data_IF_650717342371
#
_entry.id   IF_650717342371
#
_cell.length_a   1.000
_cell.length_b   1.000
_cell.length_c   1.000
_cell.angle_alpha   90.00
_cell.angle_beta   90.00
_cell.angle_gamma   90.00
#
_symmetry.space_group_name_H-M   'P 1'
#
loop_
_entity.id
_entity.type
_entity.pdbx_description
1 polymer ?
#
# COMPACT_ATOMS: atom_id res chain seq x y z
N UNK A 1 6.03 17.37 -51.28
CA UNK A 1 6.50 16.86 -50.38
C UNK A 1 5.45 17.04 -49.29
N UNK A 2 4.65 17.69 -49.10
CA UNK A 2 3.75 17.52 -47.79
C UNK A 2 3.31 15.98 -47.71
N UNK A 3 2.79 15.66 -48.47
CA UNK A 3 2.41 13.94 -48.44
C UNK A 3 3.43 13.31 -47.83
N UNK A 4 4.64 13.07 -48.08
CA UNK A 4 6.09 12.33 -47.56
C UNK A 4 6.03 12.61 -45.94
N UNK A 5 6.11 13.78 -45.51
CA UNK A 5 6.17 14.33 -44.35
C UNK A 5 4.98 13.95 -43.79
N UNK A 6 3.68 13.78 -44.05
CA UNK A 6 2.62 12.98 -42.95
C UNK A 6 3.07 11.87 -43.16
N UNK A 7 3.24 11.26 -44.00
CA UNK A 7 3.36 9.64 -44.30
C UNK A 7 4.51 8.96 -43.03
N UNK A 8 5.58 9.85 -43.13
CA UNK A 8 7.11 9.83 -42.25
C UNK A 8 6.45 9.80 -40.61
N UNK A 9 5.62 10.86 -40.51
CA UNK A 9 5.10 11.18 -39.40
C UNK A 9 4.12 10.38 -38.60
N UNK A 10 2.89 9.57 -39.89
CA UNK A 10 2.22 8.90 -39.11
C UNK A 10 3.06 7.51 -39.48
N UNK A 11 3.95 7.08 -39.86
CA UNK A 11 4.67 6.03 -39.57
C UNK A 11 5.74 5.70 -38.41
N UNK A 12 6.15 7.02 -37.98
CA UNK A 12 6.67 6.96 -36.76
C UNK A 12 5.81 6.86 -35.50
N UNK A 13 5.06 7.51 -35.73
CA UNK A 13 3.45 7.66 -34.24
C UNK A 13 3.27 6.61 -34.20
N UNK A 14 2.90 5.73 -35.47
CA UNK A 14 2.47 4.08 -35.06
C UNK A 14 3.31 3.29 -34.59
N UNK A 15 4.68 3.58 -34.95
CA UNK A 15 5.72 2.66 -34.19
C UNK A 15 6.23 2.91 -32.81
N UNK A 16 5.92 4.43 -32.76
CA UNK A 16 6.47 4.55 -31.21
C UNK A 16 5.00 4.19 -30.13
N UNK A 17 4.17 4.46 -30.77
CA UNK A 17 2.59 4.22 -29.63
C UNK A 17 2.46 2.55 -29.74
N UNK A 18 2.72 1.70 -30.80
CA UNK A 18 2.60 0.27 -30.27
C UNK A 18 3.68 0.01 -29.74
N UNK A 19 4.75 0.33 -29.86
CA UNK A 19 6.15 -0.08 -28.85
C UNK A 19 5.72 0.23 -27.85
N UNK A 20 5.46 1.63 -26.89
CA UNK A 20 5.01 1.68 -25.71
C UNK A 20 3.75 0.99 -25.31
N UNK A 21 2.75 0.71 -26.04
CA UNK A 21 1.84 -0.67 -26.02
C UNK A 21 2.27 -1.64 -25.35
N UNK A 22 3.00 -2.25 -26.70
CA UNK A 22 3.42 -3.67 -26.22
C UNK A 22 4.12 -4.01 -24.83
N UNK A 23 5.38 -2.80 -24.94
CA UNK A 23 5.68 -2.81 -23.69
C UNK A 23 5.23 -2.58 -22.41
N UNK A 24 4.21 -1.80 -22.35
CA UNK A 24 3.30 -1.35 -21.07
C UNK A 24 2.61 -2.22 -20.98
N UNK A 25 1.70 -3.13 -22.05
CA UNK A 25 1.14 -4.58 -21.23
C UNK A 25 1.85 -5.74 -20.89
N UNK A 26 2.84 -5.77 -21.58
CA UNK A 26 3.78 -6.72 -21.14
C UNK A 26 4.54 -6.60 -19.84
N UNK A 27 4.68 -5.26 -19.08
CA UNK A 27 5.20 -5.14 -17.83
C UNK A 27 4.00 -5.52 -17.16
N UNK A 28 2.55 -4.95 -17.59
CA UNK A 28 0.97 -5.07 -16.62
C UNK A 28 1.28 -6.69 -16.76
N UNK A 29 1.23 -7.27 -17.36
CA UNK A 29 1.08 -8.83 -17.42
C UNK A 29 2.23 -9.42 -16.50
N UNK A 30 3.28 -9.56 -16.37
CA UNK A 30 4.66 -9.57 -15.93
C UNK A 30 4.34 -9.37 -13.94
N UNK A 31 4.21 -8.04 -13.91
CA UNK A 31 3.61 -7.83 -12.56
C UNK A 31 2.68 -8.23 -12.24
N UNK A 32 1.58 -8.67 -13.10
CA UNK A 32 0.50 -9.34 -12.22
C UNK A 32 0.67 -10.30 -12.23
N UNK A 33 1.38 -11.16 -12.63
CA UNK A 33 1.66 -13.17 -12.63
C UNK A 33 2.51 -13.17 -11.79
N UNK A 34 3.71 -12.43 -11.94
CA UNK A 34 4.87 -12.07 -10.17
C UNK A 34 4.05 -11.39 -8.96
N UNK A 35 3.20 -10.72 -9.07
CA UNK A 35 2.66 -10.54 -7.96
C UNK A 35 1.59 -11.56 -6.92
N UNK A 36 0.63 -12.32 -8.16
CA UNK A 36 -0.18 -13.79 -7.67
C UNK A 36 0.95 -14.38 -7.43
N UNK A 37 2.14 -14.97 -7.73
CA UNK A 37 2.74 -15.90 -7.36
C UNK A 37 3.65 -15.30 -5.95
N UNK A 38 3.83 -14.66 -6.11
CA UNK A 38 4.62 -14.01 -4.69
C UNK A 38 3.64 -13.75 -3.67
N UNK A 39 2.24 -13.49 -3.89
CA UNK A 39 0.67 -13.04 -2.85
C UNK A 39 0.88 -15.19 -2.43
N UNK A 40 1.10 -16.02 -3.37
CA UNK A 40 0.36 -17.36 -3.30
C UNK A 40 1.48 -18.21 -2.88
N UNK A 41 2.58 -17.96 -3.44
CA UNK A 41 3.59 -19.10 -2.61
C UNK A 41 4.65 -18.08 -1.37
N UNK A 42 4.71 -17.34 -1.46
CA UNK A 42 5.78 -16.76 0.09
C UNK A 42 5.38 -15.87 0.61
N UNK A 43 4.61 -15.04 0.52
CA UNK A 43 3.96 -14.03 1.23
C UNK A 43 2.59 -14.28 1.97
N UNK A 44 2.16 -15.85 1.99
CA UNK A 44 1.04 -15.85 3.02
C UNK A 44 1.22 -16.62 4.08
N UNK A 45 2.50 -17.57 3.92
CA UNK A 45 2.63 -18.43 5.35
C UNK A 45 3.52 -17.37 6.21
N UNK A 46 4.35 -17.05 5.83
CA UNK A 46 5.58 -15.67 6.48
C UNK A 46 5.48 -14.98 7.10
N UNK A 47 3.94 -14.12 6.60
CA UNK A 47 3.37 -13.04 6.76
C UNK A 47 2.20 -13.36 8.00
N UNK A 48 1.67 -14.33 7.50
CA UNK A 48 0.82 -14.68 8.23
C UNK A 48 1.17 -14.75 9.93
N UNK A 49 1.87 -16.06 9.67
CA UNK A 49 3.34 -16.33 10.25
C UNK A 49 3.80 -15.23 11.54
N UNK A 50 4.59 -14.14 10.50
CA UNK A 50 5.11 -13.08 11.42
C UNK A 50 4.10 -12.77 12.44
N UNK A 51 2.78 -12.34 11.64
CA UNK A 51 1.71 -11.46 12.64
C UNK A 51 1.45 -12.39 13.67
N UNK A 52 0.64 -13.64 13.35
CA UNK A 52 0.45 -14.63 14.82
C UNK A 52 1.04 -14.45 15.83
N UNK A 53 2.81 -14.75 15.46
CA UNK A 53 3.54 -15.04 16.31
C UNK A 53 3.52 -13.72 17.31
N UNK A 54 3.68 -12.47 16.83
CA UNK A 54 3.75 -10.60 17.16
C UNK A 54 2.60 -10.73 17.99
N UNK A 55 1.44 -11.15 17.28
CA UNK A 55 0.58 -10.28 18.04
C UNK A 55 0.26 -11.35 19.07
N UNK A 56 0.41 -12.95 18.96
CA UNK A 56 0.19 -13.98 20.07
C UNK A 56 1.25 -13.59 21.09
N UNK A 57 2.55 -13.11 20.73
CA UNK A 57 3.44 -12.45 22.23
C UNK A 57 2.82 -11.38 22.96
N UNK A 58 2.38 -10.50 22.11
CA UNK A 58 2.15 -9.07 23.10
C UNK A 58 0.64 -9.81 23.90
N UNK A 59 -0.19 -10.34 23.08
CA UNK A 59 -1.31 -11.15 23.91
C UNK A 59 -0.81 -12.03 24.91
N UNK A 60 -0.17 -13.41 25.12
CA UNK A 60 0.43 -13.59 26.24
C UNK A 60 1.19 -13.15 27.07
N UNK A 61 1.74 -12.17 26.81
CA UNK A 61 2.54 -11.32 27.90
C UNK A 61 1.36 -11.41 29.35
N UNK A 62 0.36 -10.78 29.38
CA UNK A 62 -0.73 -10.75 30.51
C UNK A 62 -0.99 -12.14 31.19
N UNK A 63 -0.97 -13.31 30.14
CA UNK A 63 -0.96 -14.82 30.54
C UNK A 63 0.38 -15.06 31.78
N UNK A 64 1.54 -14.47 30.76
CA UNK A 64 2.34 -14.89 31.63
C UNK A 64 3.04 -14.67 32.85
N UNK A 65 2.14 -12.94 33.18
CA UNK A 65 2.56 -12.05 34.31
C UNK A 65 1.51 -12.57 35.35
N UNK A 66 0.48 -13.09 35.20
CA UNK A 66 -0.83 -13.85 35.93
C UNK A 66 -0.18 -14.74 36.30
N UNK A 67 0.23 -16.09 35.88
CA UNK A 67 0.95 -17.04 36.04
C UNK A 67 2.30 -16.67 37.52
N UNK A 68 2.84 -16.13 36.73
CA UNK A 68 4.37 -15.38 37.70
C UNK A 68 3.63 -15.19 38.59
N UNK A 69 2.48 -14.26 39.02
CA UNK A 69 2.17 -13.83 40.13
C UNK A 69 1.33 -14.82 40.78
N UNK A 70 0.79 -15.86 40.37
CA UNK A 70 0.02 -17.04 40.87
C UNK A 70 1.04 -18.28 41.67
N UNK A 71 2.55 -17.74 40.96
CA UNK A 71 3.41 -18.97 41.43
C UNK A 71 4.27 -18.10 42.53
N UNK A 72 4.53 -16.80 42.98
CA UNK A 72 4.74 -15.84 43.46
C UNK A 72 4.60 -16.19 45.28
N UNK A 73 6.03 -16.53 46.02
CA UNK A 73 6.19 -16.57 47.28
C UNK A 73 5.70 -16.18 47.98
N UNK A 74 6.36 -14.35 47.75
CA UNK A 74 5.95 -13.05 48.77
C UNK A 74 4.26 -13.28 48.54
N UNK A 75 3.47 -13.58 47.77
CA UNK A 75 1.67 -13.96 47.63
C UNK A 75 1.58 -14.69 48.19
N UNK A 76 2.15 -15.70 48.54
CA UNK A 76 1.75 -17.19 49.17
C UNK A 76 1.74 -16.88 50.58
N UNK A 77 3.45 -16.89 50.78
CA UNK A 77 4.08 -16.27 52.08
C UNK A 77 2.85 -15.36 53.08
N UNK A 78 2.52 -14.39 52.44
CA UNK A 78 1.82 -13.09 53.07
C UNK A 78 0.14 -13.88 53.45
N UNK A 79 -0.35 -14.54 52.47
CA UNK A 79 -1.49 -15.17 52.78
C UNK A 79 -1.59 -15.92 53.82
N UNK A 80 -0.36 -16.72 53.82
CA UNK A 80 -0.31 -17.76 54.86
C UNK A 80 0.15 -16.99 56.09
N UNK A 81 0.69 -15.94 56.44
CA UNK A 81 0.78 -14.98 57.21
C UNK A 81 -0.52 -14.42 57.99
N UNK A 82 -1.67 -14.17 57.51
CA UNK A 82 -2.89 -13.99 57.61
C UNK A 82 -3.34 -12.87 57.18
N UNK A 83 -2.34 -12.25 55.88
CA UNK A 83 -3.15 -10.45 55.27
C UNK A 83 -2.58 -10.18 55.99
N UNK A 84 -1.87 -9.70 57.26
CA UNK A 84 -1.80 -8.71 58.02
C UNK A 84 -1.62 -6.88 57.34
N UNK A 85 -0.49 -6.95 56.68
CA UNK A 85 -0.62 -5.79 55.57
C UNK A 85 -1.00 -5.35 54.60
N UNK A 86 -2.06 -4.89 54.71
CA UNK A 86 -2.68 -4.61 53.13
C UNK A 86 -1.60 -3.74 52.26
N UNK A 87 -0.70 -2.97 53.12
CA UNK A 87 0.20 -1.92 52.20
C UNK A 87 1.74 -2.75 51.43
N UNK A 88 1.86 -4.30 51.94
CA UNK A 88 2.73 -4.47 51.28
C UNK A 88 1.85 -5.59 50.26
N UNK A 89 0.64 -5.81 50.50
CA UNK A 89 0.01 -6.29 48.81
C UNK A 89 -0.35 -5.59 47.98
N UNK A 90 -0.64 -4.45 48.63
CA UNK A 90 -0.99 -3.24 47.81
C UNK A 90 0.76 -2.64 46.76
N UNK A 91 1.40 -2.71 47.33
CA UNK A 91 2.50 -2.25 46.72
C UNK A 91 2.77 -2.96 45.92
N UNK A 92 2.41 -4.68 46.02
CA UNK A 92 3.06 -5.63 45.19
C UNK A 92 2.24 -5.28 44.20
N UNK A 93 1.20 -5.02 43.87
CA UNK A 93 -0.22 -5.32 43.06
C UNK A 93 0.60 -3.68 42.08
N UNK A 94 0.96 -3.25 42.86
CA UNK A 94 0.51 -1.48 41.94
C UNK A 94 2.44 -1.56 41.22
N UNK A 95 3.40 -2.30 41.64
CA UNK A 95 5.01 -2.59 41.14
C UNK A 95 4.71 -3.52 39.80
N UNK A 96 3.39 -4.48 39.75
CA UNK A 96 3.16 -5.33 38.86
C UNK A 96 2.55 -4.28 37.74
N UNK A 97 1.31 -3.81 38.01
CA UNK A 97 1.14 -2.54 37.13
C UNK A 97 1.76 -1.76 36.32
N UNK A 98 2.56 -1.22 37.05
CA UNK A 98 3.65 -0.19 36.53
C UNK A 98 4.70 -0.89 35.76
N UNK A 99 5.23 -2.09 36.11
CA UNK A 99 6.72 -2.55 35.79
C UNK A 99 6.63 -2.74 34.06
N UNK A 100 5.02 -3.68 33.98
CA UNK A 100 4.45 -4.42 33.21
C UNK A 100 3.37 -3.64 32.32
N UNK A 101 3.22 -2.52 32.82
CA UNK A 101 2.27 -1.59 31.73
C UNK A 101 0.93 -2.40 31.65
N UNK A 102 0.10 -2.90 32.70
CA UNK A 102 -0.83 -3.70 32.87
C UNK A 102 -2.35 -2.72 32.81
N UNK A 103 -3.22 -2.64 32.68
CA UNK A 103 -4.02 -1.94 32.97
C UNK A 103 -4.64 -2.16 34.32
N UNK A 104 -4.26 -3.30 34.99
CA UNK A 104 -5.19 -3.66 36.48
C UNK A 104 -3.84 -4.56 36.78
N UNK A 105 -3.63 -5.07 38.10
CA UNK A 105 -3.48 -6.01 38.75
C UNK A 105 -4.49 -6.29 39.84
N UNK A 106 -4.68 -7.72 40.21
CA UNK A 106 -5.49 -7.81 41.34
C UNK A 106 -5.08 -9.30 42.72
N UNK A 107 -5.41 -9.43 43.19
CA UNK A 107 -5.37 -10.68 44.15
C UNK A 107 -7.12 -10.78 45.14
N UNK A 108 -7.16 -12.16 44.89
CA UNK A 108 -8.82 -12.34 45.48
C UNK A 108 -8.46 -13.10 46.56
N UNK A 109 -8.10 -12.87 47.78
CA UNK A 109 -8.09 -13.85 48.56
C UNK A 109 -9.52 -15.23 48.97
N UNK A 110 -8.93 -16.65 48.72
CA UNK A 110 -10.48 -17.67 49.22
C UNK A 110 -10.56 -17.50 50.88
N UNK A 111 -9.69 -17.11 51.97
CA UNK A 111 -9.63 -17.05 52.94
C UNK A 111 -10.52 -15.83 53.86
N UNK A 112 -10.08 -14.18 53.25
CA UNK A 112 -10.84 -13.43 53.50
C UNK A 112 -11.94 -13.21 52.69
N UNK A 113 -12.21 -13.32 51.43
CA UNK A 113 -13.17 -13.34 50.81
C UNK A 113 -12.63 -11.52 50.03
N UNK A 114 -11.43 -10.89 50.27
CA UNK A 114 -11.54 -9.77 50.17
C UNK A 114 -10.65 -9.92 48.65
N UNK A 115 -11.33 -8.84 47.96
CA UNK A 115 -10.60 -8.13 46.66
C UNK A 115 -9.16 -7.36 46.74
N UNK A 116 -8.08 -7.35 46.33
CA UNK A 116 -7.26 -6.80 46.66
C UNK A 116 -6.90 -5.86 45.37
N UNK A 117 -6.59 -4.69 45.28
CA UNK A 117 -6.02 -3.96 44.03
C UNK A 117 -4.65 -3.28 43.94
N UNK A 118 -4.18 -3.19 43.05
CA UNK A 118 -3.56 -1.94 43.38
C UNK A 118 -3.29 -0.41 44.49
N UNK A 119 -4.65 -0.19 44.14
CA UNK A 119 -4.92 1.26 45.10
C UNK A 119 -5.83 0.96 45.88
N UNK A 120 -5.77 -0.41 46.71
CA UNK A 120 -6.50 -0.37 48.03
C UNK A 120 -7.44 -1.99 48.13
N UNK A 121 -8.34 -1.92 48.90
CA UNK A 121 -9.49 -3.36 48.78
C UNK A 121 -10.70 -2.83 47.80
N UNK A 122 -11.00 -3.36 46.91
CA UNK A 122 -12.29 -3.68 46.15
C UNK A 122 -13.54 -3.43 46.99
N UNK A 123 -13.37 -4.37 47.32
CA UNK A 123 -14.30 -4.76 48.02
C UNK A 123 -14.17 -6.45 48.80
N UNK A 124 -15.73 -6.94 49.38
CA UNK A 124 -15.58 -8.35 50.06
C UNK A 124 -16.24 -9.10 48.83
N UNK A 125 -16.03 -10.39 48.02
CA UNK A 125 -16.97 -10.87 46.99
C UNK A 125 -17.93 -11.41 47.86
N UNK A 126 -18.68 -11.77 46.92
CA UNK A 126 -19.87 -12.81 47.80
C UNK A 126 -20.09 -13.75 46.13
N UNK A 127 -20.96 -14.58 46.87
CA UNK A 127 -21.59 -15.92 45.77
C UNK A 127 -22.66 -15.23 45.49
N UNK A 128 -23.64 -14.33 46.05
CA UNK A 128 -24.56 -13.90 45.31
C UNK A 128 -25.11 -12.47 44.60
N UNK A 129 -23.63 -12.10 44.59
CA UNK A 129 -23.21 -11.15 43.34
C UNK A 129 -23.16 -11.47 42.65
N UNK A 130 -23.86 -10.54 41.07
CA UNK A 130 -23.92 -11.25 39.96
C UNK A 130 -22.27 -10.74 39.14
N UNK A 131 -21.50 -9.77 39.71
CA UNK A 131 -19.96 -9.41 39.00
C UNK A 131 -19.28 -10.53 39.87
N UNK A 132 -19.12 -11.02 40.76
CA UNK A 132 -18.28 -12.00 41.54
C UNK A 132 -18.28 -13.33 40.84
N UNK A 133 -19.36 -13.73 40.20
CA UNK A 133 -19.43 -14.59 39.67
C UNK A 133 -18.26 -15.39 39.22
N UNK A 134 -17.70 -14.72 38.50
CA UNK A 134 -15.93 -15.14 37.97
C UNK A 134 -15.46 -15.66 38.95
N UNK A 135 -15.22 -14.98 39.89
CA UNK A 135 -14.40 -15.64 40.89
C UNK A 135 -14.36 -17.19 41.15
N UNK A 136 -16.20 -17.29 41.75
CA UNK A 136 -16.56 -18.94 41.85
C UNK A 136 -16.40 -20.17 40.46
N UNK A 137 -16.19 -19.23 39.39
CA UNK A 137 -16.09 -19.86 38.35
C UNK A 137 -14.46 -20.46 38.19
N UNK A 138 -13.85 -19.25 38.36
CA UNK A 138 -12.22 -20.05 38.70
C UNK A 138 -11.97 -20.71 39.53
N UNK A 139 -12.33 -20.54 40.75
CA UNK A 139 -11.91 -21.65 42.06
C UNK A 139 -12.40 -23.12 41.34
N UNK A 140 -13.47 -23.38 40.87
CA UNK A 140 -14.07 -24.60 40.60
C UNK A 140 -13.73 -25.15 38.92
N UNK A 141 -13.21 -24.47 38.40
CA UNK A 141 -12.68 -24.92 37.31
C UNK A 141 -11.33 -26.00 37.35
N UNK A 142 -10.87 -27.20 36.21
CA UNK A 142 -10.05 -27.72 35.83
C UNK A 142 -8.79 -27.19 35.62
N UNK A 143 -9.51 -25.87 34.66
CA UNK A 143 -7.54 -25.15 33.83
C UNK A 143 -6.81 -24.76 35.09
N UNK A 144 -5.80 -24.07 34.86
CA UNK A 144 -4.76 -22.93 35.59
C UNK A 144 -4.97 -21.80 35.60
N UNK A 145 -5.92 -20.93 34.89
CA UNK A 145 -6.59 -20.01 34.17
C UNK A 145 -7.75 -19.87 33.51
N UNK A 146 -8.31 -18.52 33.45
CA UNK A 146 -9.17 -18.46 32.47
C UNK A 146 -9.28 -17.13 31.89
N UNK A 147 -9.62 -16.61 31.23
CA UNK A 147 -9.73 -15.10 29.99
C UNK A 147 -11.26 -14.78 30.45
N UNK A 148 -11.76 -14.12 30.69
CA UNK A 148 -13.09 -13.46 30.64
C UNK A 148 -12.97 -11.79 30.24
N UNK A 149 -13.76 -11.59 29.86
CA UNK A 149 -14.15 -9.63 28.90
C UNK A 149 -14.89 -9.26 30.03
N UNK A 150 -14.67 -8.84 30.84
CA UNK A 150 -15.59 -8.11 31.55
C UNK A 150 -15.69 -6.36 32.34
N UNK A 151 -16.24 -5.55 32.42
CA UNK A 151 -16.06 -3.99 33.51
C UNK A 151 -15.16 -4.53 34.71
N UNK A 152 -14.05 -3.32 34.86
CA UNK A 152 -13.12 -3.40 35.44
C UNK A 152 -13.57 -2.53 36.44
N UNK A 153 -14.21 -2.79 37.79
CA UNK A 153 -15.08 -2.20 38.96
C UNK A 153 -13.90 -1.55 39.35
N UNK A 154 -12.46 -1.56 39.16
CA UNK A 154 -11.58 -0.59 39.99
C UNK A 154 -11.12 0.17 39.41
N UNK A 155 -11.94 0.28 37.81
CA UNK A 155 -11.48 1.51 36.90
C UNK A 155 -12.44 1.71 35.79
N UNK A 156 -13.54 2.46 36.85
CA UNK A 156 -15.07 2.69 36.03
C UNK A 156 -15.47 2.13 34.89
N UNK A 157 -15.43 0.69 35.18
CA UNK A 157 -16.24 -0.30 34.41
C UNK A 157 -15.67 -0.39 33.21
N UNK A 158 -14.24 0.23 32.84
CA UNK A 158 -13.71 0.01 31.07
C UNK A 158 -13.64 -1.09 31.13
N UNK A 159 -14.29 -1.88 29.45
CA UNK A 159 -14.21 -2.84 29.82
C UNK A 159 -12.89 -3.84 29.46
N UNK A 160 -12.73 -5.30 29.99
CA UNK A 160 -10.83 -5.40 30.21
C UNK A 160 -11.21 -6.81 29.89
N UNK A 161 -9.88 -7.36 29.61
CA UNK A 161 -9.46 -8.63 29.21
C UNK A 161 -8.91 -8.94 30.77
N UNK A 162 -9.65 -9.91 31.49
CA UNK A 162 -8.71 -10.00 32.63
C UNK A 162 -8.16 -11.75 32.31
N UNK A 163 -7.17 -11.68 32.70
CA UNK A 163 -6.44 -12.98 33.10
C UNK A 163 -6.40 -13.62 34.29
N UNK A 164 -7.49 -14.73 34.70
CA UNK A 164 -7.60 -14.96 36.40
C UNK A 164 -6.87 -16.35 36.46
N UNK A 165 -5.61 -16.41 36.96
CA UNK A 165 -5.01 -17.67 37.59
C UNK A 165 -5.69 -17.58 38.95
N UNK A 166 -5.51 -19.54 39.43
CA UNK A 166 -5.72 -19.91 40.36
C UNK A 166 -4.22 -19.67 41.13
N UNK A 167 -4.45 -19.57 42.82
CA UNK A 167 -3.05 -19.36 43.37
C UNK A 167 -3.35 -20.69 44.56
N UNK A 168 -2.34 -21.34 44.64
CA UNK A 168 -2.59 -22.10 45.58
C UNK A 168 -0.97 -22.39 46.40
N UNK A 169 -1.36 -22.95 48.41
CA UNK A 169 -0.49 -22.94 48.99
C UNK A 169 1.01 -23.59 48.35
N UNK A 170 1.69 -23.90 49.42
CA UNK A 170 2.70 -24.92 49.27
C UNK A 170 2.09 -26.57 49.24
N UNK A 171 1.13 -26.75 49.63
CA UNK A 171 0.36 -27.99 50.31
C UNK A 171 -0.57 -28.07 48.78
N UNK A 172 -0.62 -27.39 47.81
CA UNK A 172 -1.59 -27.70 46.27
C UNK A 172 -2.84 -27.19 47.24
N UNK A 173 -3.20 -26.20 48.37
CA UNK A 173 -4.51 -26.36 48.97
C UNK A 173 -4.72 -24.71 47.99
N UNK A 174 -6.02 -24.33 47.27
CA UNK A 174 -6.07 -23.27 46.42
C UNK A 174 -6.53 -22.21 47.65
N UNK A 175 -6.07 -21.25 47.31
CA UNK A 175 -5.89 -19.53 48.31
C UNK A 175 -6.73 -18.42 47.93
N UNK A 176 -6.65 -18.67 46.95
CA UNK A 176 -7.68 -17.34 45.48
C UNK A 176 -7.15 -17.40 44.48
N UNK A 177 -7.73 -15.98 43.88
CA UNK A 177 -7.16 -16.09 42.27
C UNK A 177 -6.60 -14.61 42.55
N UNK A 178 -5.53 -14.48 41.18
CA UNK A 178 -4.69 -13.47 40.74
C UNK A 178 -4.83 -13.11 39.17
N UNK A 179 -3.99 -12.10 39.03
CA UNK A 179 -4.17 -12.05 37.48
C UNK A 179 -3.69 -10.18 37.28
N UNK A 180 -3.79 -10.36 35.76
CA UNK A 180 -3.83 -8.86 35.46
C UNK A 180 -5.11 -8.34 34.50
N UNK A 181 -5.16 -7.17 34.40
CA UNK A 181 -5.55 -6.86 32.68
C UNK A 181 -5.28 -5.69 31.66
N UNK A 182 -5.73 -5.96 30.82
CA UNK A 182 -5.69 -5.29 29.55
C UNK A 182 -6.95 -4.37 29.34
N UNK A 183 -6.37 -3.29 28.86
CA UNK A 183 -8.36 -2.60 28.15
C UNK A 183 -8.65 -3.20 26.92
N UNK A 184 -9.87 -3.30 26.81
CA UNK A 184 -10.29 -3.92 25.22
C UNK A 184 -9.63 -3.13 23.83
N UNK A 185 -9.75 -1.91 24.24
CA UNK A 185 -9.28 -0.60 23.42
C UNK A 185 -8.16 -0.63 23.03
N UNK A 186 -7.19 -1.01 23.78
CA UNK A 186 -5.49 -1.03 23.76
C UNK A 186 -5.56 -2.28 22.91
N UNK A 187 -6.07 -3.40 23.56
CA UNK A 187 -5.68 -4.56 22.32
C UNK A 187 -6.26 -4.68 20.34
N UNK A 188 -7.83 -3.85 20.71
CA UNK A 188 -7.75 -2.93 19.12
C UNK A 188 -7.20 -2.18 19.06
N UNK A 189 -6.57 -1.00 19.47
CA UNK A 189 -5.01 -0.20 19.15
C UNK A 189 -4.06 -1.25 18.78
N UNK A 190 -3.93 -2.22 19.45
CA UNK A 190 -2.47 -3.00 18.89
C UNK A 190 -2.85 -4.13 17.99
N UNK A 191 -3.88 -4.54 17.81
CA UNK A 191 -4.28 -5.37 16.31
C UNK A 191 -4.34 -4.20 15.10
N UNK A 192 -5.05 -2.93 15.51
CA UNK A 192 -5.04 -2.08 14.35
C UNK A 192 -3.50 -1.65 13.81
N UNK A 193 -2.50 -1.35 14.82
CA UNK A 193 -1.11 -1.27 14.41
C UNK A 193 -0.90 -2.34 13.74
N UNK A 194 -0.83 -3.76 13.81
CA UNK A 194 -0.79 -4.55 13.07
C UNK A 194 -1.45 -4.76 11.42
N UNK A 195 -2.18 -3.98 11.68
CA UNK A 195 -3.29 -3.97 10.58
C UNK A 195 -2.48 -3.28 9.32
N UNK A 196 -2.57 -1.52 10.04
CA UNK A 196 -1.60 -0.81 9.43
C UNK A 196 -0.17 -1.14 8.70
N UNK A 197 0.28 -1.99 9.52
CA UNK A 197 1.96 -2.36 9.11
C UNK A 197 1.87 -3.36 8.37
N UNK A 198 0.90 -4.30 7.99
CA UNK A 198 1.03 -5.19 7.11
C UNK A 198 -0.24 -5.12 5.95
N UNK A 199 -1.19 -4.18 6.26
CA UNK A 199 -2.03 -4.00 5.27
C UNK A 199 -2.83 -4.99 5.51
N UNK A 200 -3.28 -5.64 6.25
CA UNK A 200 -4.15 -6.79 6.13
C UNK A 200 -5.23 -6.55 7.13
N UNK A 201 -6.38 -7.34 6.59
CA UNK A 201 -7.58 -7.25 7.86
C UNK A 201 -7.21 -8.31 9.19
N UNK A 202 -7.08 -7.92 9.81
CA UNK A 202 -7.13 -9.14 11.37
C UNK A 202 -8.21 -8.77 12.11
N UNK A 203 -8.78 -9.77 12.86
CA UNK A 203 -9.76 -9.73 13.77
C UNK A 203 -9.23 -11.48 14.86
N UNK A 204 -10.22 -11.11 15.57
CA UNK A 204 -10.42 -12.76 16.32
C UNK A 204 -11.41 -13.07 16.68
N UNK A 205 -11.63 -14.40 16.52
CA UNK A 205 -13.12 -14.77 16.57
C UNK A 205 -12.80 -16.32 17.77
N UNK A 206 -14.23 -16.39 18.54
CA UNK A 206 -14.24 -17.75 18.86
C UNK A 206 -14.79 -18.90 18.32
N UNK A 207 -15.05 -20.07 18.68
CA UNK A 207 -15.57 -21.21 18.03
C UNK A 207 -16.65 -21.02 16.99
N UNK A 208 -17.81 -20.30 17.92
CA UNK A 208 -18.78 -20.30 17.35
C UNK A 208 -18.81 -19.15 16.08
N UNK A 209 -17.96 -18.36 15.79
CA UNK A 209 -17.82 -17.67 14.71
C UNK A 209 -18.05 -16.46 15.01
N UNK A 210 -17.84 -15.82 16.56
CA UNK A 210 -18.49 -14.54 17.16
C UNK A 210 -16.98 -13.76 17.12
N UNK A 211 -17.46 -12.80 16.60
CA UNK A 211 -16.28 -11.28 16.23
C UNK A 211 -15.56 -10.79 17.93
N UNK A 212 -14.98 -11.43 18.83
CA UNK A 212 -14.33 -10.98 19.69
C UNK A 212 -13.64 -9.42 20.07
N UNK A 213 -12.63 -9.37 19.08
CA UNK A 213 -11.55 -8.46 18.56
C UNK A 213 -11.31 -8.37 17.22
N UNK A 214 -11.60 -6.93 16.97
CA UNK A 214 -11.28 -6.59 15.42
C UNK A 214 -10.28 -4.77 16.01
N UNK A 215 -9.64 -4.49 15.07
CA UNK A 215 -8.92 -3.65 14.99
C UNK A 215 -9.74 -2.11 14.88
N UNK A 216 -9.26 -1.16 14.75
CA UNK A 216 -10.20 -0.08 14.55
C UNK A 216 -10.12 0.45 13.11
N UNK A 217 -9.49 -0.17 12.66
CA UNK A 217 -10.13 0.31 11.17
C UNK A 217 -10.83 -1.33 10.50
N UNK A 218 -11.27 -1.92 11.23
CA UNK A 218 -12.32 -3.18 10.88
C UNK A 218 -13.51 -2.71 10.78
N UNK A 219 -13.91 -2.49 9.07
CA UNK A 219 -14.79 -2.13 8.30
C UNK A 219 -16.49 -3.14 8.63
N UNK A 220 -15.89 -4.32 8.71
CA UNK A 220 -17.05 -4.82 8.56
C UNK A 220 -18.32 -5.17 9.96
N UNK A 221 -19.85 -4.88 9.56
CA UNK A 221 -20.48 -4.85 10.64
C UNK A 221 -20.69 -6.46 10.93
N UNK A 222 -20.61 -7.36 10.81
CA UNK A 222 -20.62 -8.95 11.33
C UNK A 222 -20.43 -9.04 12.49
N UNK A 223 -21.18 -9.39 12.94
CA UNK A 223 -20.92 -10.17 14.49
C UNK A 223 -20.49 -11.43 14.20
N UNK A 224 -21.07 -12.32 13.43
CA UNK A 224 -20.79 -13.50 13.39
C UNK A 224 -20.15 -14.05 12.36
N UNK A 225 -18.99 -14.39 12.05
CA UNK A 225 -18.28 -14.37 9.87
C UNK A 225 -19.03 -15.87 9.91
N UNK A 226 -19.75 -17.06 10.33
CA UNK A 226 -20.16 -17.99 10.25
C UNK A 226 -21.56 -18.34 9.60
N UNK A 227 -22.51 -17.34 10.19
CA UNK A 227 -23.80 -16.95 10.22
C UNK A 227 -23.80 -15.93 9.24
N UNK A 228 -23.35 -15.34 9.26
CA UNK A 228 -23.46 -13.88 8.19
C UNK A 228 -22.50 -13.26 7.67
N UNK A 229 -21.74 -14.22 7.89
CA UNK A 229 -20.48 -13.51 7.03
C UNK A 229 -19.78 -14.42 5.25
N UNK A 230 -19.20 -14.28 4.87
CA UNK A 230 -18.06 -15.01 4.08
C UNK A 230 -17.51 -16.28 4.47
N UNK A 231 -17.05 -16.32 5.74
CA UNK A 231 -16.44 -17.34 6.02
C UNK A 231 -17.54 -18.56 5.92
N UNK A 232 -18.85 -18.73 6.21
CA UNK A 232 -19.45 -19.77 6.53
C UNK A 232 -19.42 -20.76 6.14
N UNK A 233 -19.36 -20.82 5.00
CA UNK A 233 -18.86 -22.05 3.75
C UNK A 233 -17.61 -22.66 4.47
N UNK A 234 -16.62 -22.13 5.17
CA UNK A 234 -15.15 -22.42 5.36
C UNK A 234 -14.87 -22.45 7.21
N UNK A 235 -16.37 -22.91 8.05
CA UNK A 235 -15.83 -22.53 9.52
C UNK A 235 -15.32 -24.13 9.90
N UNK A 236 -16.05 -24.93 9.33
CA UNK A 236 -15.92 -26.62 9.28
C UNK A 236 -13.70 -26.51 9.13
N UNK A 237 -13.53 -25.87 8.22
CA UNK A 237 -12.03 -25.71 7.88
C UNK A 237 -11.07 -25.16 9.17
N UNK A 238 -11.63 -23.80 9.10
CA UNK A 238 -10.84 -22.93 10.13
C UNK A 238 -11.29 -23.58 11.88
N UNK A 239 -12.24 -24.46 12.13
CA UNK A 239 -12.42 -25.07 13.17
C UNK A 239 -11.80 -26.75 13.40
N UNK A 240 -11.46 -27.27 12.79
CA UNK A 240 -11.11 -28.68 12.65
C UNK A 240 -9.09 -28.34 12.69
N UNK A 241 -9.01 -27.15 11.87
CA UNK A 241 -7.37 -27.20 11.86
C UNK A 241 -6.38 -26.25 13.12
N UNK A 242 -5.43 -26.60 13.52
CA UNK A 242 -4.81 -25.72 14.11
C UNK A 242 -4.28 -24.21 13.38
N UNK A 243 -4.07 -24.77 12.29
CA UNK A 243 -3.69 -23.48 10.96
C UNK A 243 -4.74 -23.85 10.08
N UNK A 244 -5.07 -22.94 8.90
CA UNK A 244 -5.51 -23.16 7.78
C UNK A 244 -5.33 -22.19 7.15
N UNK A 245 -5.02 -22.05 5.75
CA UNK A 245 -5.13 -21.50 4.42
C UNK A 245 -5.75 -21.65 3.67
N UNK A 246 -6.72 -20.35 2.62
CA UNK A 246 -7.31 -20.73 1.90
C UNK A 246 -7.94 -19.25 1.21
N UNK A 247 -8.12 -19.23 -0.04
CA UNK A 247 -9.20 -18.45 -0.73
C UNK A 247 -10.35 -18.56 -1.14
N UNK A 248 -11.09 -17.40 -1.33
CA UNK A 248 -12.54 -17.36 -1.39
C UNK A 248 -12.47 -16.00 -2.42
N UNK A 249 -13.65 -16.65 -3.09
CA UNK A 249 -13.98 -15.34 -4.31
C UNK A 249 -15.04 -14.80 -3.90
N UNK A 250 -15.37 -13.11 -3.55
CA UNK A 250 -16.41 -11.98 -3.18
C UNK A 250 -16.64 -11.57 -4.85
N UNK A 251 -17.50 -11.55 -5.60
CA UNK A 251 -17.51 -10.82 -6.65
C UNK A 251 -16.45 -11.42 -7.51
N UNK A 252 -15.77 -9.90 -8.00
CA UNK A 252 -15.02 -9.66 -8.88
C UNK A 252 -13.54 -9.60 -7.72
N UNK A 253 -13.56 -9.92 -6.41
CA UNK A 253 -12.53 -10.53 -5.45
C UNK A 253 -11.94 -11.56 -5.25
N UNK A 254 -10.77 -11.66 -5.10
CA UNK A 254 -10.29 -12.68 -4.38
C UNK A 254 -9.35 -12.15 -2.90
N UNK A 255 -10.14 -13.23 -2.06
CA UNK A 255 -9.78 -12.69 -0.41
C UNK A 255 -9.06 -14.17 -0.21
N UNK A 256 -7.59 -13.65 0.45
CA UNK A 256 -6.91 -14.73 0.73
C UNK A 256 -7.10 -14.85 2.32
N UNK A 257 -7.29 -15.70 3.19
CA UNK A 257 -7.30 -16.06 4.02
C UNK A 257 -6.50 -16.94 4.86
N UNK A 258 -6.24 -16.51 6.24
CA UNK A 258 -5.32 -17.30 7.17
C UNK A 258 -5.47 -17.17 8.40
N UNK A 259 -6.12 -18.57 9.05
CA UNK A 259 -6.80 -18.55 10.67
C UNK A 259 -5.67 -19.30 11.23
N UNK A 260 -5.76 -18.94 12.23
CA UNK A 260 -5.31 -19.94 13.56
C UNK A 260 -5.35 -19.89 14.65
N UNK A 261 -5.75 -21.25 15.24
CA UNK A 261 -6.04 -21.08 16.80
C UNK A 261 -4.74 -21.16 17.63
N UNK A 262 -5.48 -19.66 18.57
CA UNK A 262 -4.95 -19.47 19.69
C UNK A 262 -5.06 -20.36 21.31
N UNK A 263 -4.27 -21.47 21.48
CA UNK A 263 -4.67 -22.48 22.45
C UNK A 263 -5.11 -21.70 23.70
N UNK A 264 -4.46 -20.50 24.34
CA UNK A 264 -4.45 -19.78 25.34
C UNK A 264 -5.52 -19.24 25.31
N UNK A 265 -6.49 -18.72 24.38
CA UNK A 265 -7.35 -18.14 24.27
C UNK A 265 -8.62 -19.12 23.81
N UNK A 266 -8.25 -20.13 23.53
CA UNK A 266 -9.53 -20.67 22.64
C UNK A 266 -10.02 -19.70 21.84
N UNK A 267 -9.70 -19.44 21.05
CA UNK A 267 -10.11 -17.89 19.87
C UNK A 267 -8.98 -18.01 18.95
N UNK A 268 -9.57 -18.27 17.36
CA UNK A 268 -9.23 -17.92 16.21
C UNK A 268 -8.07 -16.77 15.91
N UNK A 269 -7.25 -16.29 15.46
CA UNK A 269 -6.83 -15.48 14.65
C UNK A 269 -7.28 -15.70 13.35
N UNK A 270 -7.78 -14.36 12.69
CA UNK A 270 -7.95 -14.49 11.40
C UNK A 270 -7.41 -13.37 10.75
N UNK A 271 -6.70 -13.90 9.59
CA UNK A 271 -5.94 -12.34 8.66
C UNK A 271 -6.20 -12.46 7.33
N UNK A 272 -6.85 -11.38 6.93
CA UNK A 272 -7.74 -11.65 5.46
C UNK A 272 -6.73 -10.88 4.69
N UNK A 273 -6.12 -10.99 3.36
CA UNK A 273 -5.85 -10.23 2.31
C UNK A 273 -6.59 -9.84 0.97
N UNK A 274 -7.00 -9.17 0.55
CA UNK A 274 -8.02 -8.61 -0.88
C UNK A 274 -6.91 -8.72 -1.76
N UNK A 275 -6.98 -9.21 -3.00
CA UNK A 275 -6.25 -9.49 -3.58
C UNK A 275 -6.46 -7.58 -4.72
N UNK A 276 -7.59 -7.60 -4.96
CA UNK A 276 -7.83 -6.10 -5.15
C UNK A 276 -6.94 -5.08 -4.94
N UNK A 277 -6.53 -5.16 -3.81
CA UNK A 277 -5.78 -3.58 -3.31
C UNK A 277 -4.21 -3.85 -4.02
N UNK A 278 -3.82 -4.82 -4.60
CA UNK A 278 -2.64 -4.89 -5.00
C UNK A 278 -2.60 -4.74 -6.46
N UNK A 279 -3.54 -5.00 -6.93
CA UNK A 279 -3.83 -5.37 -8.55
C UNK A 279 -3.98 -3.47 -8.92
N UNK A 280 -4.84 -2.80 -8.22
CA UNK A 280 -5.49 -1.80 -8.35
C UNK A 280 -3.88 -0.71 -8.16
N UNK A 281 -3.19 -0.83 -7.68
CA UNK A 281 -1.14 -0.49 -7.88
C UNK A 281 -0.74 -0.76 -9.14
N UNK A 282 -0.68 -1.33 -9.62
CA UNK A 282 -0.59 -1.82 -10.97
C UNK A 282 -0.97 -1.40 -12.02
N UNK A 283 -2.50 -1.29 -12.25
CA UNK A 283 -3.64 -0.78 -13.11
C UNK A 283 -2.82 1.07 -12.56
N UNK A 284 -3.40 1.64 -11.42
CA UNK A 284 -2.28 2.66 -11.65
C UNK A 284 -1.04 3.14 -12.18
N UNK A 285 -0.20 2.00 -12.04
CA UNK A 285 0.91 2.09 -12.74
C UNK A 285 0.67 2.18 -14.54
N UNK A 286 0.17 1.18 -14.90
CA UNK A 286 -0.10 1.21 -16.09
C UNK A 286 -0.81 2.70 -16.86
N UNK A 287 -1.61 3.01 -16.07
CA UNK A 287 -1.92 4.26 -16.54
C UNK A 287 -0.93 5.60 -16.68
N UNK A 288 -0.01 5.69 -15.37
CA UNK A 288 1.01 6.66 -15.63
C UNK A 288 2.39 6.25 -17.07
N UNK A 289 2.23 4.82 -16.84
CA UNK A 289 3.37 4.61 -18.04
C UNK A 289 2.82 5.26 -19.40
N UNK A 290 1.47 4.67 -19.76
CA UNK A 290 0.74 5.47 -20.97
C UNK A 290 0.93 7.03 -21.09
N UNK A 291 0.38 7.43 -19.80
CA UNK A 291 0.50 8.61 -19.94
C UNK A 291 1.82 9.34 -20.42
N UNK A 292 2.51 8.92 -19.79
CA UNK A 292 4.31 9.00 -19.79
C UNK A 292 4.70 9.09 -21.09
N UNK A 293 4.35 7.89 -21.93
CA UNK A 293 4.49 7.15 -23.40
C UNK A 293 3.54 8.55 -24.28
N UNK A 294 2.48 8.73 -23.91
CA UNK A 294 1.89 9.88 -24.66
C UNK A 294 2.27 11.40 -25.04
N UNK A 295 2.65 11.65 -23.48
CA UNK A 295 4.04 12.83 -23.70
C UNK A 295 5.07 12.61 -24.29
N UNK A 296 6.22 11.88 -24.16
CA UNK A 296 6.81 11.44 -25.05
C UNK A 296 6.81 11.32 -26.28
N UNK A 297 5.94 10.81 -26.69
CA UNK A 297 5.50 10.86 -28.21
C UNK A 297 5.44 11.82 -28.60
N UNK A 298 4.29 13.04 -27.90
CA UNK A 298 3.83 14.15 -28.29
C UNK A 298 5.34 15.15 -28.73
N UNK A 299 6.24 14.93 -27.69
CA UNK A 299 7.39 15.97 -27.32
C UNK A 299 8.59 15.26 -28.58
N UNK A 300 8.72 13.89 -29.10
CA UNK A 300 9.05 13.45 -30.28
C UNK A 300 8.92 14.04 -31.50
N UNK A 301 7.73 13.87 -31.79
CA UNK A 301 6.59 14.26 -33.04
C UNK A 301 6.86 15.97 -33.34
N UNK A 302 6.74 16.67 -32.25
CA UNK A 302 6.94 17.78 -32.06
C UNK A 302 8.62 18.16 -32.47
N UNK A 303 9.44 17.68 -32.04
CA UNK A 303 11.10 17.77 -32.53
C UNK A 303 11.44 17.00 -34.01
N UNK A 304 11.22 16.10 -34.23
CA UNK A 304 10.56 15.90 -35.67
C UNK A 304 9.85 16.65 -36.82
N UNK A 305 9.38 17.28 -36.11
CA UNK A 305 8.46 18.33 -36.99
C UNK A 305 9.04 19.60 -37.60
N UNK A 306 10.18 20.10 -36.09
CA UNK A 306 10.64 21.13 -36.47
C UNK A 306 12.34 21.51 -36.94
N UNK A 307 12.83 20.03 -37.08
CA UNK A 307 13.62 19.62 -37.73
C UNK A 307 13.83 19.31 -38.94
N UNK A 308 12.32 18.50 -39.46
CA UNK A 308 12.15 18.75 -41.37
C UNK A 308 11.62 19.80 -41.72
N UNK A 309 11.01 21.19 -40.65
CA UNK A 309 10.73 22.16 -40.82
C UNK A 309 12.23 23.00 -41.96
N UNK A 310 13.27 22.88 -40.20
CA UNK A 310 14.67 23.77 -40.67
C UNK A 310 15.32 22.83 -41.62
N UNK A 311 14.98 21.67 -42.31
CA UNK A 311 15.85 20.94 -43.30
C UNK A 311 15.37 21.98 -44.52
N UNK A 312 13.76 21.88 -44.94
CA UNK A 312 13.23 22.27 -45.91
C UNK A 312 13.60 23.91 -45.97
N UNK A 313 13.79 24.68 -44.94
CA UNK A 313 13.88 26.14 -45.23
C UNK A 313 15.58 26.52 -45.58
N UNK A 314 16.47 25.19 -45.14
CA UNK A 314 17.84 25.34 -45.73
C UNK A 314 17.72 25.03 -46.96
N UNK A 315 17.14 23.75 -47.81
CA UNK A 315 17.06 23.53 -48.57
C UNK A 315 16.35 24.71 -49.99
N UNK A 316 15.28 25.51 -49.38
CA UNK A 316 14.62 26.27 -50.43
C UNK A 316 16.06 27.42 -50.39
N UNK A 317 16.87 27.91 -49.51
CA UNK A 317 17.72 28.98 -49.39
C UNK A 317 19.23 28.68 -50.58
N UNK A 318 19.40 26.92 -50.41
CA UNK A 318 20.29 26.50 -51.46
C UNK A 318 20.18 26.86 -53.18
N UNK A 319 18.27 26.51 -53.31
CA UNK A 319 17.48 26.90 -54.40
C UNK A 319 18.37 27.95 -54.91
N UNK A 320 17.84 29.02 -53.98
CA UNK A 320 18.32 30.26 -54.77
C UNK A 320 19.07 30.71 -54.73
N UNK A 321 20.48 30.04 -54.90
CA UNK A 321 21.49 30.62 -55.32
C UNK A 321 22.10 29.82 -56.59
N UNK A 322 21.46 30.71 -57.69
CA UNK A 322 21.92 30.74 -59.31
C UNK A 322 23.86 30.70 -59.02
N UNK A 323 24.27 29.53 -60.13
CA UNK A 323 25.91 29.56 -60.40
C UNK A 323 26.18 30.38 -61.69
N UNK A 324 27.00 31.81 -61.57
CA UNK A 324 26.97 32.36 -62.33
C UNK A 324 28.41 33.00 -62.49
N UNK A 325 28.91 32.31 -64.23
CA UNK A 325 30.29 33.02 -64.17
C UNK A 325 30.56 34.31 -64.24
N UNK A 326 31.64 34.39 -63.34
CA UNK A 326 32.48 36.01 -63.36
C UNK A 326 32.69 36.85 -64.14
N UNK A 327 33.08 36.07 -65.19
CA UNK A 327 34.01 36.76 -66.87
C UNK A 327 32.30 36.92 -67.70
N UNK A 328 31.86 36.54 -68.16
CA UNK A 328 30.66 35.95 -69.27
C UNK A 328 29.43 36.09 -68.38
N UNK A 329 29.24 36.08 -67.17
CA UNK A 329 28.09 36.07 -66.72
C UNK A 329 26.95 34.92 -66.87
N UNK A 330 27.10 33.82 -67.57
CA UNK A 330 26.03 32.54 -67.91
C UNK A 330 26.07 32.05 -66.98
N UNK A 331 24.54 31.75 -66.68
CA UNK A 331 24.53 30.87 -65.68
C UNK A 331 24.64 29.44 -65.96
N UNK A 332 25.15 28.84 -64.99
CA UNK A 332 25.22 26.93 -65.22
C UNK A 332 24.05 26.61 -64.47
N UNK A 333 23.09 25.94 -65.56
CA UNK A 333 22.14 25.00 -65.42
C UNK A 333 21.87 23.84 -64.38
N UNK A 334 21.34 23.09 -64.28
CA UNK A 334 21.86 21.66 -63.37
C UNK A 334 22.04 20.70 -63.80
N UNK A 335 21.81 20.44 -65.18
CA UNK A 335 22.53 19.83 -66.26
C UNK A 335 24.17 19.74 -66.82
N UNK A 336 24.63 20.90 -65.89
CA UNK A 336 26.09 21.76 -66.01
C UNK A 336 26.25 22.52 -67.31
N UNK A 337 25.49 23.13 -67.95
CA UNK A 337 25.48 23.22 -69.34
C UNK A 337 25.42 24.92 -69.36
N UNK A 338 26.19 25.85 -69.37
CA UNK A 338 26.00 27.77 -69.71
C UNK A 338 25.24 27.77 -70.22
N UNK A 339 24.07 28.77 -69.74
CA UNK A 339 23.11 29.52 -70.88
C UNK A 339 23.12 30.68 -70.43
N UNK A 340 22.76 31.61 -71.20
CA UNK A 340 22.46 33.21 -71.21
C UNK A 340 21.48 33.56 -70.14
N UNK A 341 21.84 34.63 -69.10
CA UNK A 341 20.57 34.83 -67.66
C UNK A 341 19.61 34.73 -68.51
N UNK A 342 18.97 35.32 -69.40
CA UNK A 342 17.32 35.41 -70.02
C UNK A 342 16.77 34.45 -70.62
N UNK A 343 17.68 33.53 -70.96
CA UNK A 343 17.27 31.80 -71.43
C UNK A 343 17.07 31.38 -70.25
N UNK A 344 17.68 31.34 -69.45
CA UNK A 344 17.78 30.18 -68.00
C UNK A 344 16.88 31.11 -67.05
N UNK A 345 16.45 32.43 -66.81
CA UNK A 345 15.14 33.33 -66.27
C UNK A 345 13.90 32.67 -67.01
N UNK A 346 13.73 33.28 -67.96
CA UNK A 346 12.71 32.56 -68.81
C UNK A 346 12.17 31.39 -68.67
N UNK A 347 12.82 30.34 -68.98
CA UNK A 347 12.87 29.16 -68.77
C UNK A 347 12.59 28.63 -67.03
N UNK A 348 12.62 28.99 -66.01
CA UNK A 348 12.53 29.03 -65.02
C UNK A 348 11.72 29.63 -64.35
N UNK A 349 11.21 30.55 -64.81
CA UNK A 349 10.43 31.73 -64.56
C UNK A 349 8.98 32.50 -65.37
N UNK A 350 8.35 33.53 -65.10
CA UNK A 350 7.18 33.59 -65.91
C UNK A 350 7.87 34.93 -66.57
N UNK A 351 8.56 35.61 -66.79
CA UNK A 351 9.57 36.71 -66.75
C UNK A 351 9.75 36.89 -68.59
N UNK A 352 9.51 37.51 -68.87
CA UNK A 352 9.74 37.94 -70.36
C UNK A 352 11.17 39.39 -70.34
N UNK A 353 11.53 39.05 -71.31
CA UNK A 353 12.45 40.50 -71.04
C UNK A 353 12.37 40.99 -72.79
N UNK A 354 12.82 42.24 -72.70
CA UNK A 354 12.16 43.19 -74.12
C UNK A 354 14.05 43.53 -74.31
N UNK A 355 14.40 44.19 -75.09
CA UNK A 355 16.04 44.53 -75.54
C UNK A 355 15.83 45.72 -75.37
N UNK A 356 16.33 46.75 -74.70
CA UNK A 356 17.15 48.22 -74.87
C UNK A 356 18.62 48.32 -75.00
N UNK A 357 18.93 49.76 -75.13
CA UNK A 357 19.85 50.42 -74.93
C UNK A 357 20.03 51.19 -74.10
N UNK A 358 20.60 51.02 -73.04
CA UNK A 358 20.60 52.09 -71.50
C UNK A 358 21.59 53.18 -71.73
N UNK A 359 21.49 54.54 -71.40
CA UNK A 359 21.73 55.88 -71.77
C UNK A 359 23.72 55.70 -71.93
N UNK A 360 24.21 54.65 -71.13
CA UNK A 360 25.61 54.69 -71.20
C UNK A 360 26.44 53.80 -72.26
N UNK A 361 25.32 52.59 -72.35
CA UNK A 361 25.94 51.60 -73.67
C UNK A 361 25.34 52.73 -75.00
N UNK A 362 24.41 53.95 -74.94
CA UNK A 362 24.08 54.06 -76.31
C UNK A 362 25.00 55.63 -76.42
N UNK A 363 25.64 56.06 -75.35
CA UNK A 363 26.91 56.64 -75.58
C UNK A 363 27.86 56.29 -76.02
N UNK A 364 28.48 55.18 -75.75
CA UNK A 364 29.56 54.51 -75.74
C UNK A 364 30.21 54.11 -76.98
N UNK A 365 28.98 53.07 -77.45
CA UNK A 365 28.57 52.43 -78.74
C UNK A 365 28.09 53.22 -79.55
N UNK A 366 27.04 53.76 -79.59
CA UNK A 366 26.19 54.87 -80.90
C UNK A 366 26.89 56.34 -81.15
N UNK A 367 27.71 56.75 -80.18
CA UNK A 367 28.31 58.01 -80.20
C UNK A 367 28.13 58.51 -81.44
N UNK A 368 29.16 58.11 -82.26
CA UNK A 368 29.53 57.93 -83.79
C UNK A 368 28.61 58.36 -84.71
N UNK A 369 27.39 57.89 -84.31
CA UNK A 369 25.74 58.05 -85.19
C UNK A 369 25.14 59.16 -84.53
N UNK A 370 24.74 59.42 -83.77
CA UNK A 370 24.50 60.76 -82.70
C UNK A 370 25.01 62.66 -83.14
N UNK A 371 26.41 61.97 -83.42
CA UNK A 371 27.01 63.37 -83.97
C UNK A 371 27.04 63.50 -85.56
N UNK A 372 25.69 62.80 -85.72
CA UNK A 372 25.38 62.98 -87.44
C UNK A 372 24.13 63.23 -87.76
N UNK A 373 23.15 63.62 -86.34
CA UNK A 373 22.21 64.12 -86.74
C UNK A 373 21.94 65.33 -85.98
N UNK A 374 23.62 66.18 -85.78
CA UNK A 374 23.25 67.60 -85.60
C UNK A 374 23.94 68.57 -86.44
N UNK A 375 24.11 67.82 -87.59
CA UNK A 375 24.71 68.79 -88.95
C UNK A 375 23.76 68.52 -89.32
N UNK A 376 22.50 68.95 -90.11
CA UNK A 376 21.24 68.79 -91.13
C UNK A 376 20.24 69.97 -90.65
#
# INVERSE_FOLDING_TARGET
>A
MEKNKTKLMTIVSVLLVTGFLVTSLAAYFVSRASLRSEIADNSRPLTGDNIYSEIQRDLLRPVFISNLMAADTFLRDWVLQGEQDETQIRKYLKEIQTRYDTFTSFFVSDRTNTYYHGDGILKKISPTESRDRWYYRVKNMQTEYELNIDPDMANKDTMTIFVNYRVYDYKQNYIGATGVGLTVSAVKSLIGKYQQKYDRQIYIIDKAGDVKLAGTSFTKTVRNVFKEGHLTDYAQTIIAGGESSFSHHTGSDTIHVNARFIPEFGWYLIVEQAENKATRQIFTTLLMNLAICLVVTAVVLVLVSLTIKAYQNRIETLRGIVPICSFCKQIRDDQGYWNQVEAYVSKHTDATFSHGVCPVCKEKHYSKFLKKTEKG
#
